data_IF_199192600712
#
_entry.id   IF_199192600712
#
_cell.length_a   1.000
_cell.length_b   1.000
_cell.length_c   1.000
_cell.angle_alpha   90.00
_cell.angle_beta   90.00
_cell.angle_gamma   90.00
#
_symmetry.space_group_name_H-M   'P 1'
#
loop_
_entity.id
_entity.type
_entity.pdbx_description
1 polymer ?
#
# COMPACT_ATOMS: atom_id res chain seq x y z
N UNK A 1 17.42 -60.26 31.81
CA UNK A 1 17.42 -59.84 30.28
C UNK A 1 15.83 -60.09 30.19
N UNK A 2 15.20 -59.02 30.51
CA UNK A 2 13.29 -58.26 30.42
C UNK A 2 13.63 -56.95 30.88
N UNK A 3 13.63 -56.28 29.78
CA UNK A 3 12.98 -54.98 29.79
C UNK A 3 13.38 -54.00 28.69
N UNK A 4 12.78 -53.87 27.50
CA UNK A 4 12.79 -52.87 26.63
C UNK A 4 11.81 -53.42 25.77
N UNK A 5 10.61 -53.71 26.18
CA UNK A 5 9.28 -53.80 25.06
C UNK A 5 8.39 -52.94 25.20
N UNK A 6 8.24 -52.02 26.27
CA UNK A 6 7.05 -51.28 26.70
C UNK A 6 7.52 -49.64 26.48
N UNK A 7 8.77 -49.42 26.47
CA UNK A 7 8.50 -48.32 26.05
C UNK A 7 8.84 -47.64 24.22
N UNK A 8 9.22 -48.48 23.63
CA UNK A 8 8.65 -48.09 21.76
C UNK A 8 7.07 -47.66 21.40
N UNK A 9 6.18 -48.95 22.42
CA UNK A 9 4.97 -48.81 21.89
C UNK A 9 3.69 -47.40 22.33
N UNK A 10 4.39 -46.78 23.83
CA UNK A 10 4.10 -45.45 23.54
C UNK A 10 4.34 -44.53 22.98
N UNK A 11 6.02 -44.53 22.75
CA UNK A 11 6.65 -43.07 21.58
C UNK A 11 5.62 -43.51 20.15
N UNK A 12 5.54 -44.83 19.49
CA UNK A 12 4.18 -44.76 18.43
C UNK A 12 3.17 -44.46 18.56
N UNK A 13 2.71 -44.41 19.85
CA UNK A 13 1.16 -44.11 19.65
C UNK A 13 0.65 -42.00 19.94
N UNK A 14 1.77 -41.60 20.91
CA UNK A 14 2.35 -40.20 20.59
C UNK A 14 2.30 -39.68 19.17
N UNK A 15 3.12 -40.39 18.11
CA UNK A 15 3.13 -39.73 17.22
C UNK A 15 1.87 -39.91 15.74
N UNK A 16 1.42 -41.13 16.28
CA UNK A 16 0.24 -41.06 15.35
C UNK A 16 -1.18 -39.88 16.05
N UNK A 17 -0.64 -39.51 16.88
CA UNK A 17 -2.26 -38.06 17.09
C UNK A 17 -2.11 -37.16 16.99
N UNK A 18 -0.55 -36.93 16.27
CA UNK A 18 -0.68 -35.29 15.51
C UNK A 18 -0.62 -35.27 13.92
N UNK A 19 -0.77 -36.71 13.66
CA UNK A 19 -0.88 -36.51 12.19
C UNK A 19 -2.62 -36.87 11.45
N UNK A 20 -3.36 -36.57 12.57
CA UNK A 20 -5.01 -36.62 12.10
C UNK A 20 -5.94 -35.83 12.82
N UNK A 21 -4.94 -34.64 12.82
CA UNK A 21 -6.00 -33.06 12.81
C UNK A 21 -6.35 -32.74 11.16
N UNK A 22 -7.73 -32.63 11.26
CA UNK A 22 -7.67 -32.18 9.58
C UNK A 22 -7.72 -30.66 10.03
N UNK A 23 -6.86 -29.83 8.92
CA UNK A 23 -6.54 -28.47 8.82
C UNK A 23 -8.70 -28.24 8.82
N UNK A 24 -8.81 -27.39 9.93
CA UNK A 24 -9.91 -26.50 9.94
C UNK A 24 -9.52 -25.63 9.11
N UNK A 25 -10.35 -25.52 8.24
CA UNK A 25 -10.62 -24.11 7.62
C UNK A 25 -10.65 -22.71 8.15
N UNK A 26 -9.98 -21.81 8.07
CA UNK A 26 -10.32 -20.61 9.13
C UNK A 26 -11.47 -20.01 8.76
N UNK A 27 -12.34 -20.51 9.86
CA UNK A 27 -14.37 -20.11 9.07
C UNK A 27 -13.68 -18.43 9.02
N UNK A 28 -14.53 -17.93 7.72
CA UNK A 28 -14.59 -16.82 7.26
C UNK A 28 -14.65 -15.96 8.55
N UNK A 29 -13.92 -14.74 8.78
CA UNK A 29 -14.24 -14.03 9.63
C UNK A 29 -15.99 -13.32 8.97
N UNK A 30 -16.43 -13.01 9.91
CA UNK A 30 -17.74 -12.55 9.99
C UNK A 30 -18.33 -11.63 8.82
N UNK A 31 -18.22 -11.35 7.87
CA UNK A 31 -18.69 -10.07 6.94
C UNK A 31 -18.98 -8.83 8.17
N UNK A 32 -19.01 -8.17 8.38
CA UNK A 32 -19.46 -6.72 8.79
C UNK A 32 -20.82 -6.79 8.15
N UNK A 33 -22.11 -6.74 8.66
CA UNK A 33 -23.58 -6.30 8.49
C UNK A 33 -23.81 -4.37 8.40
N UNK A 34 -23.10 -4.08 9.42
CA UNK A 34 -22.98 -2.79 9.68
C UNK A 34 -21.84 -1.73 9.13
N UNK A 35 -22.91 -0.45 8.29
CA UNK A 35 -21.65 0.02 8.05
C UNK A 35 -21.05 0.68 8.96
N UNK A 36 -19.82 0.54 9.25
CA UNK A 36 -19.06 1.83 10.35
C UNK A 36 -18.92 3.23 9.29
N UNK A 37 -19.64 4.15 10.48
CA UNK A 37 -20.14 5.47 9.42
C UNK A 37 -18.47 6.15 10.23
N UNK A 38 -17.65 5.41 10.35
CA UNK A 38 -16.26 5.87 10.50
C UNK A 38 -15.45 5.79 10.07
N UNK A 39 -15.50 4.38 9.26
CA UNK A 39 -14.67 4.13 8.44
C UNK A 39 -14.34 4.86 7.16
N UNK A 40 -13.79 6.20 6.88
CA UNK A 40 -14.01 6.75 5.71
C UNK A 40 -14.04 6.21 4.46
N UNK A 41 -13.80 5.14 4.37
CA UNK A 41 -13.33 3.77 2.86
C UNK A 41 -14.10 2.36 3.38
N UNK A 42 -14.90 2.63 1.84
CA UNK A 42 -15.50 1.14 1.60
C UNK A 42 -14.41 0.67 0.82
N UNK A 43 -14.73 -0.89 1.81
CA UNK A 43 -13.16 -1.79 0.47
C UNK A 43 -13.93 -1.81 -0.79
N UNK A 44 -13.34 -1.65 -1.89
CA UNK A 44 -13.73 -1.74 -3.10
C UNK A 44 -13.21 -3.19 -3.59
N UNK A 45 -12.39 -3.95 -2.55
CA UNK A 45 -11.60 -5.41 -3.20
C UNK A 45 -12.65 -6.48 -3.43
N UNK A 46 -14.23 -6.19 -3.45
CA UNK A 46 -15.28 -7.26 -3.59
C UNK A 46 -15.61 -8.12 -4.84
N UNK A 47 -15.05 -7.56 -6.20
CA UNK A 47 -15.51 -7.41 -7.52
C UNK A 47 -14.18 -9.10 -7.34
N UNK A 48 -15.06 -10.15 -8.33
CA UNK A 48 -14.17 -11.03 -8.32
C UNK A 48 -13.24 -10.53 -9.22
N UNK A 49 -11.80 -11.10 -9.42
CA UNK A 49 -10.61 -10.88 -10.04
C UNK A 49 -10.09 -12.06 -11.00
N UNK A 50 -9.74 -11.83 -11.95
CA UNK A 50 -9.26 -13.07 -13.01
C UNK A 50 -7.91 -13.10 -12.41
N UNK A 51 -7.07 -13.93 -13.01
CA UNK A 51 -5.70 -14.20 -12.48
C UNK A 51 -5.47 -13.94 -14.24
N UNK A 52 -4.49 -12.78 -13.86
CA UNK A 52 -3.53 -12.33 -14.85
C UNK A 52 -2.55 -12.88 -15.11
N UNK A 53 -1.77 -13.02 -15.76
CA UNK A 53 -0.16 -13.69 -16.23
C UNK A 53 0.30 -13.09 -17.12
N UNK A 54 1.58 -12.22 -16.72
CA UNK A 54 2.45 -11.45 -17.99
C UNK A 54 3.75 -12.13 -18.38
N UNK A 55 4.13 -11.97 -19.25
CA UNK A 55 5.46 -12.41 -20.11
C UNK A 55 6.59 -11.54 -19.48
N UNK A 56 6.36 -10.38 -19.68
CA UNK A 56 7.83 -9.29 -19.70
C UNK A 56 7.49 -8.12 -18.74
N UNK A 57 6.05 -7.72 -18.44
CA UNK A 57 6.55 -6.67 -17.64
C UNK A 57 4.82 -6.65 -16.87
N UNK A 58 4.50 -6.07 -15.37
CA UNK A 58 3.32 -5.72 -15.21
C UNK A 58 3.24 -4.61 -14.54
N UNK A 59 1.70 -4.15 -14.43
CA UNK A 59 1.43 -3.19 -13.74
C UNK A 59 0.11 -3.55 -12.79
N UNK A 60 -0.16 -3.01 -11.56
CA UNK A 60 -1.09 -3.44 -10.81
C UNK A 60 -1.56 -2.14 -9.63
N UNK A 61 -2.85 -1.71 -9.74
CA UNK A 61 -3.00 -0.61 -9.05
C UNK A 61 -4.92 -0.86 -8.49
N UNK A 62 -4.75 0.07 -7.51
CA UNK A 62 -6.53 -0.16 -7.08
C UNK A 62 -7.78 0.47 -8.57
N UNK A 63 -7.17 0.92 -9.17
CA UNK A 63 -7.95 1.40 -10.25
C UNK A 63 -7.32 1.08 -11.90
N UNK A 64 -8.39 0.68 -12.39
CA UNK A 64 -8.05 0.25 -13.83
C UNK A 64 -7.31 1.58 -14.62
N UNK A 65 -7.73 2.73 -14.45
CA UNK A 65 -6.77 3.96 -15.61
C UNK A 65 -5.41 4.40 -15.19
N UNK A 66 -5.64 3.94 -13.76
CA UNK A 66 -4.26 4.10 -13.13
C UNK A 66 -3.19 2.83 -13.35
N UNK A 67 -3.35 1.53 -13.60
CA UNK A 67 -3.19 0.16 -14.43
C UNK A 67 -2.30 0.80 -15.44
N UNK A 68 -3.54 1.54 -16.25
CA UNK A 68 -3.40 1.63 -18.14
C UNK A 68 -1.99 2.35 -17.82
N UNK A 69 -2.15 3.98 -17.24
CA UNK A 69 -0.97 4.56 -17.27
C UNK A 69 -0.01 3.76 -17.37
N UNK A 70 0.05 3.30 -15.94
CA UNK A 70 1.41 2.48 -15.50
C UNK A 70 2.03 1.22 -16.98
N UNK A 71 1.07 0.52 -17.42
CA UNK A 71 1.31 -0.13 -18.46
C UNK A 71 1.63 0.41 -19.63
N UNK A 72 1.30 1.54 -20.21
CA UNK A 72 1.59 1.97 -21.31
C UNK A 72 2.80 2.70 -21.14
N UNK A 73 3.41 3.29 -20.31
CA UNK A 73 5.10 3.84 -19.32
C UNK A 73 5.72 2.58 -19.76
N UNK A 74 5.46 1.43 -19.31
CA UNK A 74 6.66 0.16 -19.11
C UNK A 74 6.14 -0.11 -21.05
N UNK A 75 5.26 -0.27 -21.45
CA UNK A 75 5.63 -0.42 -22.97
C UNK A 75 6.29 0.39 -23.95
N UNK A 76 6.11 1.62 -23.01
CA UNK A 76 7.14 2.76 -24.33
C UNK A 76 8.67 2.50 -23.58
N UNK A 77 9.09 1.73 -22.78
CA UNK A 77 10.18 1.37 -22.58
C UNK A 77 10.64 1.81 -21.23
N UNK A 78 9.65 2.58 -20.89
CA UNK A 78 10.00 3.38 -19.24
C UNK A 78 10.58 2.55 -18.22
N UNK A 79 10.89 2.56 -16.90
CA UNK A 79 11.32 1.63 -15.74
C UNK A 79 10.22 1.49 -15.10
N UNK A 80 9.91 0.38 -13.91
CA UNK A 80 8.89 0.89 -12.89
C UNK A 80 9.12 1.84 -12.07
N UNK A 81 9.63 2.94 -12.04
CA UNK A 81 9.93 3.65 -11.25
C UNK A 81 9.26 4.85 -12.08
N UNK A 82 9.32 4.98 -13.81
CA UNK A 82 7.99 5.81 -14.61
C UNK A 82 6.69 5.73 -14.37
N UNK A 83 6.90 4.13 -14.46
CA UNK A 83 5.57 3.63 -14.21
C UNK A 83 4.71 3.60 -13.53
N UNK A 84 5.28 3.68 -11.81
CA UNK A 84 4.60 4.06 -10.78
C UNK A 84 4.52 5.84 -10.40
N UNK A 85 5.14 6.49 -11.07
CA UNK A 85 5.09 7.64 -11.04
C UNK A 85 3.52 8.39 -11.84
N UNK A 86 3.49 7.72 -13.15
CA UNK A 86 2.29 7.88 -13.92
C UNK A 86 1.05 7.39 -13.52
N UNK A 87 1.17 5.81 -12.54
CA UNK A 87 0.15 5.47 -11.65
C UNK A 87 -0.20 6.19 -10.45
N UNK A 88 0.86 6.31 -9.93
CA UNK A 88 0.70 7.05 -8.38
C UNK A 88 -0.49 8.84 -8.83
N UNK A 89 0.22 9.26 -9.94
CA UNK A 89 -0.89 10.50 -10.54
C UNK A 89 -1.60 10.89 -10.58
N UNK A 90 -1.98 9.45 -11.44
CA UNK A 90 -3.54 8.68 -12.00
C UNK A 90 -4.50 8.41 -10.70
N UNK A 91 -3.87 8.37 -9.83
CA UNK A 91 -4.77 7.58 -8.85
C UNK A 91 -4.95 8.69 -7.70
N UNK A 92 -4.28 10.17 -8.08
CA UNK A 92 -4.46 11.23 -7.45
C UNK A 92 -5.85 12.16 -7.53
N UNK A 93 -6.40 11.25 -9.23
CA UNK A 93 -7.56 11.52 -9.92
C UNK A 93 -8.93 11.03 -10.21
N UNK A 94 -8.35 9.71 -9.52
CA UNK A 94 -9.52 8.76 -9.76
C UNK A 94 -9.99 8.13 -8.25
N UNK A 95 -8.88 7.84 -7.26
CA UNK A 95 -9.02 7.74 -6.23
C UNK A 95 -8.47 8.80 -4.89
N UNK A 96 -9.18 10.05 -5.14
CA UNK A 96 -8.46 11.15 -4.36
C UNK A 96 -8.81 10.72 -2.68
N UNK A 97 -9.77 9.95 -2.82
CA UNK A 97 -9.77 9.74 -0.78
C UNK A 97 -8.97 8.82 -0.22
N UNK A 98 -8.02 8.55 -0.99
CA UNK A 98 -6.77 7.17 -0.50
C UNK A 98 -5.86 7.34 -1.64
N UNK A 99 -5.36 8.20 -2.30
CA UNK A 99 -4.64 8.74 -3.18
C UNK A 99 -4.22 10.74 -3.36
N UNK A 100 -2.99 10.88 -3.46
CA UNK A 100 -3.12 12.34 -3.80
C UNK A 100 -1.61 12.92 -3.40
N UNK A 101 -1.15 13.97 -3.82
CA UNK A 101 0.31 14.72 -4.04
C UNK A 101 0.66 15.27 -2.38
N UNK A 102 -1.05 15.74 -1.74
CA UNK A 102 -0.64 16.20 -0.40
C UNK A 102 -0.60 15.11 0.59
N UNK A 103 -0.20 13.94 -0.01
CA UNK A 103 0.04 12.56 1.34
C UNK A 103 1.49 12.27 1.33
N UNK A 104 1.90 11.13 1.92
CA UNK A 104 2.79 10.97 1.98
C UNK A 104 2.93 8.90 1.29
N UNK A 105 4.18 8.42 1.43
CA UNK A 105 4.38 7.46 0.91
C UNK A 105 5.28 6.29 1.39
N UNK A 106 5.67 5.01 1.02
CA UNK A 106 6.61 3.85 1.41
C UNK A 106 7.01 3.60 -0.06
N UNK A 107 7.68 3.63 -0.33
CA UNK A 107 8.58 2.45 -1.24
C UNK A 107 9.23 1.65 -0.99
N UNK A 108 8.79 0.22 -1.60
CA UNK A 108 10.34 -0.93 -1.80
C UNK A 108 10.17 -0.92 -2.99
N UNK A 109 11.74 -1.15 -3.60
CA UNK A 109 12.43 -0.53 -4.81
C UNK A 109 13.55 -1.91 -5.00
N UNK A 110 13.29 -3.33 -5.84
CA UNK A 110 13.92 -4.07 -6.15
C UNK A 110 14.58 -3.54 -7.65
N UNK A 111 15.97 -3.52 -7.55
CA UNK A 111 17.05 -3.76 -8.77
C UNK A 111 17.83 -4.53 -9.28
N UNK A 112 17.31 -5.77 -9.75
CA UNK A 112 17.37 -6.99 -10.08
C UNK A 112 18.86 -6.61 -10.40
N UNK A 113 19.59 -5.77 -11.66
CA UNK A 113 20.72 -5.73 -12.22
C UNK A 113 21.57 -5.50 -10.69
N UNK A 114 21.57 -4.43 -9.73
CA UNK A 114 22.65 -4.27 -8.80
C UNK A 114 22.17 -5.38 -7.51
N UNK A 115 21.20 -6.21 -7.43
CA UNK A 115 20.73 -7.01 -6.85
C UNK A 115 20.82 -6.29 -5.50
N UNK A 116 20.12 -5.20 -5.45
CA UNK A 116 19.79 -4.82 -4.54
C UNK A 116 18.22 -4.09 -3.86
N UNK A 117 17.88 -4.24 -2.84
CA UNK A 117 16.89 -3.71 -1.91
C UNK A 117 17.32 -2.47 -1.75
N UNK A 118 15.78 -1.50 -2.03
CA UNK A 118 15.83 -0.31 -1.44
C UNK A 118 14.59 0.44 -0.78
N UNK A 119 14.45 1.30 0.04
CA UNK A 119 13.44 1.49 0.95
C UNK A 119 13.67 3.08 0.71
N UNK A 120 12.22 3.59 0.61
CA UNK A 120 11.98 4.95 1.08
C UNK A 120 11.11 5.47 1.54
N UNK A 121 10.99 6.19 2.90
CA UNK A 121 10.38 7.05 3.67
C UNK A 121 10.28 8.30 3.10
N UNK A 122 8.39 8.55 2.79
CA UNK A 122 8.04 9.43 2.12
C UNK A 122 6.98 9.73 2.96
N UNK A 123 6.65 9.76 4.05
CA UNK A 123 5.82 9.84 4.80
C UNK A 123 5.69 10.98 5.37
N UNK A 124 4.43 12.00 5.60
CA UNK A 124 4.52 13.37 6.11
C UNK A 124 5.05 13.26 7.58
N UNK A 125 5.75 14.60 7.95
CA UNK A 125 6.14 15.29 8.60
C UNK A 125 5.04 16.52 9.46
N UNK A 126 5.81 16.06 10.52
CA UNK A 126 4.69 17.25 11.39
C UNK A 126 5.43 19.14 10.99
N UNK A 127 4.80 20.01 10.66
CA UNK A 127 4.85 21.40 10.71
C UNK A 127 6.47 21.62 11.35
N UNK A 128 6.69 22.13 10.83
CA UNK A 128 8.23 22.86 12.11
C UNK A 128 7.48 23.58 13.22
N UNK A 129 6.46 24.43 13.13
CA UNK A 129 5.82 25.10 14.08
C UNK A 129 4.84 24.27 15.18
N UNK A 130 4.90 23.37 14.46
CA UNK A 130 4.15 21.99 15.19
C UNK A 130 4.63 21.68 16.76
N UNK A 131 3.61 21.73 18.11
CA UNK A 131 3.72 21.60 19.29
C UNK A 131 2.38 20.11 20.12
N UNK A 132 3.22 19.62 21.11
CA UNK A 132 1.85 18.77 21.33
C UNK A 132 0.84 18.83 21.76
N UNK A 133 0.82 20.63 22.09
CA UNK A 133 -0.71 21.87 22.26
C UNK A 133 -1.68 21.30 21.02
N UNK A 134 -0.72 21.10 19.65
CA UNK A 134 -1.75 21.27 18.55
C UNK A 134 -3.16 20.62 18.60
N UNK A 135 -3.33 19.72 19.32
CA UNK A 135 -4.84 18.88 18.68
C UNK A 135 -5.38 19.41 20.31
N UNK A 136 -5.01 20.32 20.90
CA UNK A 136 -6.05 20.61 22.51
C UNK A 136 -6.73 21.50 21.96
N UNK A 137 -7.93 21.95 22.23
CA UNK A 137 -8.65 22.93 23.04
C UNK A 137 -8.46 23.89 23.79
N UNK A 138 -8.72 24.68 23.83
CA UNK A 138 -8.61 26.33 25.03
C UNK A 138 -8.67 25.50 26.27
N UNK A 139 -9.36 24.78 26.75
CA UNK A 139 -9.00 24.08 28.11
C UNK A 139 -7.75 22.65 28.28
N UNK A 140 -7.35 22.92 27.54
CA UNK A 140 -5.77 22.16 27.42
C UNK A 140 -6.26 20.42 27.01
N UNK A 141 -7.90 20.12 26.99
CA UNK A 141 -8.43 18.83 26.52
C UNK A 141 -8.12 18.64 25.16
N UNK A 142 -8.29 17.36 24.74
CA UNK A 142 -8.16 16.49 23.03
C UNK A 142 -9.55 16.99 22.28
N UNK A 143 -9.20 17.74 21.34
CA UNK A 143 -10.04 17.99 20.22
C UNK A 143 -10.96 16.99 20.07
N UNK A 144 -11.90 17.20 19.48
CA UNK A 144 -13.35 16.23 19.02
C UNK A 144 -12.70 16.23 17.72
N UNK A 145 -13.12 14.77 16.98
CA UNK A 145 -12.44 14.12 15.79
C UNK A 145 -12.54 15.27 14.45
N UNK A 146 -14.05 15.61 14.54
CA UNK A 146 -14.08 16.46 13.66
C UNK A 146 -13.65 18.01 13.85
N UNK A 147 -13.64 18.30 14.91
CA UNK A 147 -12.26 19.38 14.96
C UNK A 147 -11.26 19.26 14.55
N UNK A 148 -10.45 18.43 14.83
CA UNK A 148 -9.39 18.11 14.98
C UNK A 148 -8.35 17.80 13.39
N UNK A 149 -9.22 17.16 12.27
CA UNK A 149 -9.03 16.93 11.20
C UNK A 149 -10.03 17.47 9.65
N UNK A 150 -10.82 18.36 10.46
CA UNK A 150 -10.92 19.65 9.30
C UNK A 150 -10.24 20.76 9.67
N UNK A 151 -9.80 21.05 8.32
CA UNK A 151 -8.83 22.34 7.66
C UNK A 151 -7.74 22.06 7.91
N UNK A 152 -7.03 23.28 8.23
CA UNK A 152 -5.44 22.91 7.48
C UNK A 152 -4.31 22.34 9.04
N UNK A 153 -4.89 22.18 10.35
CA UNK A 153 -4.08 21.67 11.19
C UNK A 153 -3.57 20.56 11.22
N UNK A 154 -4.40 20.04 10.45
CA UNK A 154 -4.34 18.17 10.21
C UNK A 154 -3.27 18.10 9.26
N UNK A 155 -2.91 19.04 8.48
CA UNK A 155 -2.60 18.78 7.07
C UNK A 155 -1.03 18.59 7.43
N UNK A 156 -0.21 17.40 7.27
CA UNK A 156 1.54 17.47 7.45
C UNK A 156 1.79 17.78 6.08
N UNK A 157 3.56 18.19 6.49
CA UNK A 157 4.01 18.21 4.95
C UNK A 157 4.41 17.23 4.05
N UNK A 158 3.62 17.03 2.91
CA UNK A 158 3.36 15.95 2.02
C UNK A 158 5.11 15.71 1.36
N UNK A 159 4.98 14.23 1.66
CA UNK A 159 6.01 13.50 1.44
C UNK A 159 6.28 12.98 -0.24
N UNK A 160 5.51 12.75 -1.09
CA UNK A 160 4.81 12.29 -2.53
C UNK A 160 5.47 13.02 -3.22
N UNK A 161 5.30 14.30 -3.34
CA UNK A 161 6.21 15.07 -4.39
C UNK A 161 7.96 14.78 -4.68
N UNK A 162 8.38 15.26 -3.54
CA UNK A 162 9.54 15.02 -3.07
C UNK A 162 10.42 13.67 -3.45
N UNK A 163 9.35 12.70 -2.65
CA UNK A 163 9.97 11.03 -3.45
C UNK A 163 9.82 10.63 -4.97
N UNK A 164 9.08 11.31 -5.44
CA UNK A 164 8.47 11.28 -7.42
C UNK A 164 9.84 11.62 -7.81
N UNK A 165 10.06 12.98 -7.61
CA UNK A 165 11.41 13.77 -8.03
C UNK A 165 12.99 12.59 -7.82
N UNK A 166 12.90 12.37 -6.63
CA UNK A 166 14.03 11.89 -6.19
C UNK A 166 14.55 10.74 -6.49
N UNK A 167 13.45 9.81 -6.78
CA UNK A 167 13.41 8.30 -7.55
C UNK A 167 13.49 8.55 -9.00
N UNK A 168 12.56 9.48 -9.26
CA UNK A 168 12.48 9.59 -10.68
C UNK A 168 14.35 10.23 -11.64
N UNK A 169 15.09 11.00 -10.69
CA UNK A 169 16.29 11.24 -10.69
C UNK A 169 17.21 9.91 -10.68
N UNK A 170 17.19 8.90 -10.11
CA UNK A 170 18.18 7.92 -9.49
C UNK A 170 17.71 6.74 -10.63
N UNK A 171 16.17 6.57 -10.95
CA UNK A 171 16.24 5.33 -11.73
C UNK A 171 15.05 5.63 -12.67
N UNK A 172 14.65 6.74 -13.06
CA UNK A 172 13.83 7.21 -14.35
C UNK A 172 14.69 7.27 -15.52
N UNK A 173 13.91 6.67 -16.51
CA UNK A 173 14.40 6.37 -17.94
C UNK A 173 13.49 7.60 -18.69
N UNK A 174 12.02 7.57 -18.85
CA UNK A 174 11.48 8.54 -19.88
C UNK A 174 11.72 10.37 -19.08
N UNK A 175 11.26 11.32 -20.23
CA UNK A 175 11.11 12.19 -19.71
C UNK A 175 10.14 12.50 -18.71
N UNK A 176 10.60 13.76 -17.32
CA UNK A 176 9.82 13.51 -16.53
C UNK A 176 8.42 14.24 -16.93
N UNK A 177 8.19 15.04 -17.83
CA UNK A 177 7.33 15.41 -18.46
C UNK A 177 5.89 14.49 -19.12
N UNK A 178 6.60 13.54 -19.62
CA UNK A 178 6.04 12.73 -20.37
C UNK A 178 5.23 11.67 -19.57
N UNK A 179 5.46 11.39 -18.20
CA UNK A 179 4.69 10.46 -17.13
C UNK A 179 3.36 11.28 -16.70
N UNK A 180 2.96 12.72 -17.09
CA UNK A 180 2.10 13.03 -16.62
C UNK A 180 0.98 13.49 -17.84
N UNK A 181 1.38 12.78 -18.74
CA UNK A 181 0.51 12.89 -19.82
C UNK A 181 -0.98 12.17 -19.82
N UNK A 182 -1.21 11.06 -19.17
CA UNK A 182 -2.42 10.40 -19.08
C UNK A 182 -3.10 11.00 -18.15
N UNK A 183 -2.56 11.43 -16.65
CA UNK A 183 -3.37 11.64 -15.77
C UNK A 183 -3.61 13.41 -16.62
N UNK A 184 -3.12 13.80 -17.08
CA UNK A 184 -3.66 15.62 -17.61
C UNK A 184 -4.76 15.41 -18.55
N UNK A 185 -4.68 14.52 -19.14
CA UNK A 185 -5.92 13.87 -20.30
C UNK A 185 -7.31 13.66 -19.59
N UNK A 186 -6.71 13.05 -18.67
CA UNK A 186 -7.85 12.46 -17.75
C UNK A 186 -8.52 13.82 -17.03
N UNK A 187 -7.80 14.69 -15.97
CA UNK A 187 -8.34 16.12 -15.74
C UNK A 187 -8.97 16.94 -16.76
N UNK A 188 -8.75 16.68 -17.85
CA UNK A 188 -9.30 17.65 -18.97
C UNK A 188 -10.50 17.36 -19.94
#
# INVERSE_FOLDING_TARGET
MKFSFGLNLLAALVLAACAHQPMQKPDAAPVPTAVDNHAPEQGTGLTEQKLIRAKHFMAASANPLATEAGYEILKRGGSAIDAMIAMQTTLGLTEPQSSGLGGGAFLVYWDNKAKKLTTFDARETAPKAATPELFLDENGKPMGFMNAVVGGRSVGVPGIPKLLEDVHKRYGKLPWASLFEKPITLAE
#
